data_IF_168540160325
#
_entry.id   IF_168540160325
#
_cell.length_a   1.000
_cell.length_b   1.000
_cell.length_c   1.000
_cell.angle_alpha   90.00
_cell.angle_beta   90.00
_cell.angle_gamma   90.00
#
_symmetry.space_group_name_H-M   'P 1'
#
loop_
_entity.id
_entity.type
_entity.pdbx_description
1 polymer ?
#
# COMPACT_ATOMS: atom_id res chain seq x y z
N UNK A 1 -40.06 -6.18 6.30
CA UNK A 1 -39.42 -6.33 6.71
C UNK A 1 -37.86 -5.35 7.15
N UNK A 2 -37.15 -5.35 5.81
CA UNK A 2 -35.93 -4.43 5.56
C UNK A 2 -36.10 -2.95 5.35
N UNK A 3 -37.37 -2.53 5.22
CA UNK A 3 -37.66 -1.07 5.12
C UNK A 3 -38.03 -0.11 6.71
N UNK A 4 -38.77 -1.26 7.64
CA UNK A 4 -38.83 -1.01 8.89
C UNK A 4 -37.41 -1.13 9.95
N UNK A 5 -36.68 -2.16 9.72
CA UNK A 5 -35.33 -1.93 10.21
C UNK A 5 -34.53 -1.01 9.56
N UNK A 6 -34.75 -0.39 8.15
CA UNK A 6 -34.00 1.07 8.14
C UNK A 6 -34.37 2.36 8.52
N UNK A 7 -36.11 2.24 8.87
CA UNK A 7 -36.68 3.10 9.24
C UNK A 7 -36.63 3.30 10.91
N UNK A 8 -36.41 2.44 11.62
CA UNK A 8 -35.86 2.27 12.92
C UNK A 8 -34.51 1.83 13.71
N UNK A 9 -33.41 1.70 12.86
CA UNK A 9 -32.26 1.45 13.20
C UNK A 9 -31.52 2.85 13.42
N UNK A 10 -30.61 2.93 14.39
CA UNK A 10 -30.37 3.79 15.05
C UNK A 10 -29.04 4.07 14.08
N UNK A 11 -28.82 5.23 14.00
CA UNK A 11 -27.83 6.54 13.60
C UNK A 11 -26.76 5.63 13.72
N UNK A 12 -25.74 4.71 12.82
CA UNK A 12 -24.43 4.63 13.15
C UNK A 12 -23.34 5.72 13.75
N UNK A 13 -22.85 5.06 15.07
CA UNK A 13 -21.64 6.40 15.60
C UNK A 13 -20.80 6.15 14.56
N UNK A 14 -20.21 7.82 14.48
CA UNK A 14 -19.48 8.08 13.78
C UNK A 14 -17.99 7.42 14.31
N UNK A 15 -17.96 6.42 13.79
CA UNK A 15 -16.27 5.12 14.14
C UNK A 15 -15.37 6.17 13.41
N UNK A 16 -14.64 7.15 13.52
CA UNK A 16 -13.16 7.35 12.45
C UNK A 16 -12.74 6.75 12.48
N UNK A 17 -12.41 5.70 11.28
CA UNK A 17 -11.21 4.64 10.93
C UNK A 17 -10.09 5.38 10.51
N UNK A 18 -9.02 5.64 10.87
CA UNK A 18 -7.63 5.96 10.18
C UNK A 18 -6.82 4.70 9.59
N UNK A 19 -7.04 4.63 8.88
CA UNK A 19 -6.29 3.55 7.79
C UNK A 19 -4.35 4.04 8.01
N UNK A 20 -3.79 3.62 9.40
CA UNK A 20 -2.44 3.47 8.83
C UNK A 20 -1.51 2.64 7.83
N UNK A 21 -1.54 3.47 6.46
CA UNK A 21 -1.06 2.49 5.62
C UNK A 21 0.70 2.23 5.34
N UNK A 22 0.74 1.32 5.06
CA UNK A 22 2.62 1.16 4.89
C UNK A 22 3.57 2.44 4.05
N UNK A 23 2.41 2.95 2.86
CA UNK A 23 3.37 4.33 1.96
C UNK A 23 3.56 5.51 3.45
N UNK A 24 2.37 5.83 3.90
CA UNK A 24 1.98 6.88 5.09
C UNK A 24 2.96 6.77 6.08
N UNK A 25 3.11 5.70 6.78
CA UNK A 25 4.48 5.11 7.31
C UNK A 25 6.00 5.37 6.94
N UNK A 26 5.93 5.07 5.60
CA UNK A 26 7.38 5.27 4.93
C UNK A 26 7.38 6.74 4.70
N UNK A 27 6.33 7.66 4.42
CA UNK A 27 6.86 9.42 4.47
C UNK A 27 6.29 9.61 5.74
N UNK A 28 6.28 9.86 6.85
CA UNK A 28 6.42 10.02 7.58
C UNK A 28 7.56 9.95 8.25
N UNK A 29 8.57 8.72 8.35
CA UNK A 29 9.82 8.22 8.57
C UNK A 29 10.69 8.99 7.50
N UNK A 30 10.54 9.44 6.34
CA UNK A 30 11.59 10.07 5.52
C UNK A 30 11.52 11.16 5.69
N UNK A 31 9.91 12.29 6.57
CA UNK A 31 9.93 13.34 6.54
C UNK A 31 10.90 13.61 8.25
N UNK A 32 10.74 12.34 8.63
CA UNK A 32 11.59 12.67 10.31
C UNK A 32 13.28 12.41 9.80
N UNK A 33 13.69 11.37 8.42
CA UNK A 33 15.27 11.71 8.43
C UNK A 33 15.50 13.14 7.97
N UNK A 34 14.66 13.20 7.12
CA UNK A 34 14.73 15.09 6.39
C UNK A 34 14.60 15.76 7.53
N UNK A 35 14.47 15.72 8.31
CA UNK A 35 14.61 16.91 9.37
C UNK A 35 15.75 17.22 10.43
N UNK A 36 16.34 15.15 9.86
CA UNK A 36 17.70 15.47 10.93
C UNK A 36 17.56 14.26 12.18
N UNK A 37 16.59 14.02 12.03
CA UNK A 37 16.02 12.82 13.14
C UNK A 37 15.84 13.94 14.30
N UNK A 38 15.49 14.72 14.33
CA UNK A 38 15.32 15.84 15.53
C UNK A 38 14.09 15.31 16.56
N UNK A 39 14.63 15.69 17.72
CA UNK A 39 13.74 15.33 18.88
C UNK A 39 12.07 15.75 18.79
N UNK A 40 12.32 17.29 18.13
CA UNK A 40 10.92 17.67 17.74
C UNK A 40 10.28 16.82 16.45
N UNK A 41 10.64 16.58 15.63
CA UNK A 41 9.98 15.73 14.42
C UNK A 41 9.37 14.60 15.05
N UNK A 42 10.54 13.69 15.94
CA UNK A 42 9.70 12.82 16.40
C UNK A 42 8.83 12.78 17.47
N UNK A 43 8.59 14.04 18.34
CA UNK A 43 7.63 14.17 18.73
C UNK A 43 6.21 14.77 17.66
N UNK A 44 6.24 15.14 17.22
CA UNK A 44 5.58 15.75 16.24
C UNK A 44 5.04 13.90 15.73
N UNK A 45 5.43 12.99 15.14
CA UNK A 45 5.36 11.66 14.49
C UNK A 45 4.70 10.93 16.23
N UNK A 46 5.59 11.03 16.86
CA UNK A 46 4.67 10.42 17.82
C UNK A 46 3.30 10.88 18.73
N UNK A 47 3.18 12.20 18.75
CA UNK A 47 1.93 13.20 18.83
C UNK A 47 0.83 12.85 18.08
N UNK A 48 1.23 12.54 16.71
CA UNK A 48 0.34 12.34 15.61
C UNK A 48 -0.26 11.15 15.72
N UNK A 49 0.67 9.87 16.02
CA UNK A 49 0.34 8.21 15.80
C UNK A 49 -0.30 8.06 17.17
N UNK A 50 -0.47 8.90 18.42
CA UNK A 50 -0.89 8.99 19.66
C UNK A 50 -2.25 10.06 19.38
N UNK A 51 -2.73 10.25 18.96
CA UNK A 51 -3.53 11.22 18.97
C UNK A 51 -4.73 10.79 18.90
N UNK A 52 -6.17 10.40 19.98
CA UNK A 52 -6.81 9.79 20.69
C UNK A 52 -7.69 9.76 19.11
N UNK A 53 -7.74 11.13 18.43
CA UNK A 53 -8.80 11.19 17.25
C UNK A 53 -8.50 9.98 16.00
N UNK A 54 -7.48 9.15 15.83
CA UNK A 54 -7.64 8.24 15.08
C UNK A 54 -7.99 6.94 15.77
N UNK A 55 -8.43 7.11 16.60
CA UNK A 55 -8.88 6.09 17.87
C UNK A 55 -10.02 6.20 18.22
N UNK A 56 -11.04 6.33 17.80
CA UNK A 56 -12.89 6.56 18.06
C UNK A 56 -13.03 4.94 18.62
N UNK A 57 -12.35 3.78 18.98
CA UNK A 57 -12.78 2.57 19.49
C UNK A 57 -12.17 2.53 20.65
N UNK A 58 -11.74 3.06 21.33
CA UNK A 58 -10.94 3.34 22.73
C UNK A 58 -9.48 2.31 22.76
N UNK A 59 -9.38 2.04 23.94
CA UNK A 59 -7.87 1.49 23.93
C UNK A 59 -7.15 0.49 23.37
N UNK A 60 -8.16 -0.32 23.03
CA UNK A 60 -7.91 -1.39 21.88
C UNK A 60 -7.45 -0.97 20.35
N UNK A 61 -8.40 -0.24 20.28
CA UNK A 61 -7.61 0.18 19.05
C UNK A 61 -6.18 0.69 19.14
N UNK A 62 -6.27 1.65 19.98
CA UNK A 62 -4.69 2.26 20.36
C UNK A 62 -3.70 1.15 20.32
N UNK A 63 -3.76 0.14 20.92
CA UNK A 63 -3.03 -1.10 20.78
C UNK A 63 -2.61 -1.90 18.74
N UNK A 64 -3.80 -1.78 18.25
CA UNK A 64 -3.96 -2.17 16.90
C UNK A 64 -3.08 -1.11 16.31
N UNK A 65 -3.69 0.01 16.59
CA UNK A 65 -2.54 0.77 15.27
C UNK A 65 -0.83 0.77 15.85
N UNK A 66 -0.35 0.57 17.24
CA UNK A 66 1.08 0.52 17.26
C UNK A 66 1.57 -0.90 16.67
N UNK A 67 0.56 -1.77 16.68
CA UNK A 67 0.97 -2.61 16.46
C UNK A 67 1.05 -3.11 15.04
N UNK A 68 -0.22 -2.37 13.87
CA UNK A 68 0.02 -2.34 12.88
C UNK A 68 1.47 -1.13 12.23
N UNK A 69 1.76 -0.50 12.67
CA UNK A 69 3.09 0.53 12.57
C UNK A 69 4.32 -0.58 12.83
N UNK A 70 4.09 -1.10 13.70
CA UNK A 70 5.25 -2.41 13.60
C UNK A 70 5.41 -3.01 12.63
N UNK A 71 4.23 -3.89 12.53
CA UNK A 71 4.11 -4.58 11.15
C UNK A 71 4.82 -3.76 9.72
N UNK A 72 3.90 -2.99 9.22
CA UNK A 72 4.48 -1.72 8.67
C UNK A 72 6.22 -1.36 8.61
N UNK A 73 6.65 -1.16 10.02
CA UNK A 73 8.40 -1.09 9.91
C UNK A 73 9.18 -2.38 9.74
N UNK A 74 8.85 -3.50 9.89
CA UNK A 74 8.99 -4.91 9.51
C UNK A 74 8.91 -5.21 8.74
N UNK A 75 7.88 -5.64 7.63
CA UNK A 75 7.82 -5.66 6.31
C UNK A 75 8.95 -4.28 5.46
N UNK A 76 8.51 -3.13 5.78
CA UNK A 76 9.62 -1.63 5.13
C UNK A 76 11.31 -2.38 5.32
N UNK A 77 11.37 -2.44 6.42
CA UNK A 77 12.93 -3.09 6.61
C UNK A 77 13.28 -4.30 5.85
N UNK A 78 12.51 -5.56 5.38
CA UNK A 78 12.73 -6.53 4.52
C UNK A 78 12.56 -6.57 3.22
N UNK A 79 11.67 -5.45 3.02
CA UNK A 79 11.55 -4.96 1.93
C UNK A 79 12.72 -4.05 1.59
N UNK A 80 14.02 -3.53 2.30
CA UNK A 80 15.22 -2.69 1.97
C UNK A 80 14.82 -1.22 1.56
N UNK A 81 13.73 -0.93 2.01
CA UNK A 81 12.91 0.53 1.93
C UNK A 81 13.02 1.39 3.33
N UNK A 82 13.73 0.70 4.24
CA UNK A 82 13.91 1.42 5.43
C UNK A 82 15.18 0.50 5.97
N UNK A 83 16.04 1.55 6.45
CA UNK A 83 17.58 0.93 7.48
C UNK A 83 16.64 0.04 8.65
N UNK A 84 17.77 -0.06 9.49
CA UNK A 84 17.61 -0.73 11.13
C UNK A 84 17.18 0.60 11.82
N UNK A 85 17.89 1.56 11.42
CA UNK A 85 17.57 3.12 11.78
C UNK A 85 16.23 3.54 12.37
N UNK A 86 15.42 3.46 11.09
CA UNK A 86 13.97 3.92 10.57
C UNK A 86 14.62 4.66 9.62
N UNK A 87 15.83 4.88 8.48
CA UNK A 87 16.08 5.79 7.40
C UNK A 87 15.62 5.19 6.21
N UNK A 88 14.78 5.98 5.57
CA UNK A 88 14.73 5.85 3.90
C UNK A 88 16.06 5.09 3.45
N UNK A 89 15.71 3.60 2.58
CA UNK A 89 17.10 3.56 1.86
C UNK A 89 16.56 3.27 0.24
N UNK A 90 17.60 3.39 -0.81
CA UNK A 90 17.21 2.94 -2.13
C UNK A 90 15.71 3.42 -2.66
N UNK A 91 14.63 2.58 -3.10
CA UNK A 91 13.85 3.05 -4.34
C UNK A 91 12.45 3.99 -3.01
N UNK A 92 13.24 3.99 -1.86
CA UNK A 92 11.88 4.59 -0.68
C UNK A 92 11.64 5.73 -1.43
N UNK A 93 12.12 6.73 -1.85
CA UNK A 93 11.71 8.05 -2.29
C UNK A 93 10.34 7.93 -3.41
N UNK A 94 10.69 6.60 -5.03
CA UNK A 94 9.76 6.27 -5.43
C UNK A 94 8.78 5.83 -4.58
N UNK A 95 8.65 4.57 -3.91
CA UNK A 95 7.48 4.17 -3.33
C UNK A 95 6.61 4.94 -2.75
N UNK A 96 7.38 6.49 -1.75
CA UNK A 96 6.79 7.42 -1.12
C UNK A 96 6.35 8.50 -2.12
N UNK A 97 6.57 8.69 -3.74
CA UNK A 97 5.72 9.74 -3.97
C UNK A 97 4.64 8.76 -5.14
N UNK A 98 4.81 7.64 -5.28
CA UNK A 98 3.59 6.77 -6.11
C UNK A 98 2.29 6.28 -4.77
N UNK A 99 2.65 7.03 -3.92
CA UNK A 99 1.51 6.63 -2.25
C UNK A 99 -0.31 6.57 -2.69
N UNK A 100 -0.11 7.39 -3.67
CA UNK A 100 -1.78 7.32 -4.41
C UNK A 100 -2.06 6.16 -5.09
N UNK A 101 -0.95 5.59 -5.48
CA UNK A 101 -1.18 3.86 -5.97
C UNK A 101 -1.21 2.54 -5.27
N UNK A 102 -1.31 3.31 -3.40
CA UNK A 102 -1.36 2.28 -1.98
C UNK A 102 -0.33 0.80 -2.69
N UNK A 103 -1.37 -0.11 -2.67
CA UNK A 103 -0.83 -1.64 -2.63
C UNK A 103 0.18 -1.82 -3.77
N UNK A 104 0.07 -1.54 -5.07
CA UNK A 104 0.44 -1.47 -6.05
C UNK A 104 2.01 -0.71 -6.59
N UNK A 105 2.26 -0.04 -5.63
CA UNK A 105 3.76 0.16 -5.61
C UNK A 105 4.49 -0.48 -5.27
N UNK A 106 4.25 -1.24 -4.11
CA UNK A 106 5.32 -2.27 -3.51
C UNK A 106 4.97 -3.32 -4.29
N UNK A 107 3.91 -4.32 -4.91
CA UNK A 107 4.61 -4.87 -5.77
C UNK A 107 4.79 -4.75 -7.06
N UNK A 108 5.22 -3.12 -7.46
CA UNK A 108 6.34 -2.28 -8.40
C UNK A 108 7.31 -2.58 -7.85
N UNK A 109 7.80 -2.18 -6.43
CA UNK A 109 8.90 -2.47 -5.96
C UNK A 109 9.53 -3.66 -6.11
N UNK A 110 8.44 -4.61 -5.62
CA UNK A 110 9.37 -6.07 -5.76
C UNK A 110 10.32 -6.73 -7.31
N UNK A 111 9.18 -6.46 -8.13
CA UNK A 111 9.95 -6.41 -9.35
C UNK A 111 11.17 -5.73 -9.62
N UNK A 112 10.91 -4.46 -9.60
CA UNK A 112 12.40 -3.72 -9.64
C UNK A 112 13.64 -4.21 -8.73
N UNK A 113 13.38 -4.69 -7.26
CA UNK A 113 13.91 -5.51 -6.30
C UNK A 113 14.66 -6.46 -6.57
N UNK A 114 13.73 -7.39 -7.69
CA UNK A 114 14.59 -8.82 -7.63
C UNK A 114 15.07 -8.55 -8.97
N UNK A 115 15.18 -7.07 -9.57
CA UNK A 115 15.72 -6.90 -10.84
C UNK A 115 15.11 -7.47 -12.39
N UNK A 116 13.87 -7.92 -11.95
CA UNK A 116 13.07 -8.16 -13.36
C UNK A 116 12.82 -7.54 -14.29
N UNK A 117 12.62 -6.15 -14.03
CA UNK A 117 12.59 -4.85 -15.21
C UNK A 117 14.03 -4.48 -15.71
N UNK A 118 15.38 -5.30 -15.18
CA UNK A 118 16.50 -5.26 -15.45
C UNK A 118 16.54 -6.41 -16.47
N UNK A 119 16.24 -7.26 -16.63
CA UNK A 119 16.36 -8.34 -17.48
C UNK A 119 15.42 -8.10 -18.57
N UNK A 120 14.20 -7.23 -18.27
CA UNK A 120 13.57 -7.17 -19.17
C UNK A 120 13.93 -6.09 -19.84
N UNK A 121 14.29 -4.56 -19.44
CA UNK A 121 14.76 -4.11 -20.43
C UNK A 121 16.10 -4.08 -21.29
N UNK A 122 17.04 -5.13 -20.34
CA UNK A 122 17.82 -5.19 -20.87
C UNK A 122 18.25 -5.55 -22.76
N UNK A 123 16.87 -5.70 -23.28
CA UNK A 123 16.82 -5.64 -24.64
C UNK A 123 16.29 -4.53 -25.44
N UNK A 124 16.11 -3.65 -24.57
CA UNK A 124 15.54 -2.28 -25.20
C UNK A 124 15.92 -1.43 -26.20
N UNK A 125 17.05 -1.52 -26.85
CA UNK A 125 17.75 -1.03 -28.12
C UNK A 125 17.71 -2.47 -29.05
N UNK A 126 17.30 -3.65 -28.62
CA UNK A 126 17.39 -4.82 -29.70
C UNK A 126 16.11 -4.92 -30.14
N UNK A 127 15.09 -4.62 -29.26
CA UNK A 127 13.29 -5.30 -29.56
C UNK A 127 12.79 -4.62 -28.91
N UNK A 128 12.41 -3.03 -28.58
CA UNK A 128 12.06 -2.01 -28.40
C UNK A 128 10.64 -2.10 -28.37
N UNK A 129 9.81 -2.48 -29.55
CA UNK A 129 8.52 -2.75 -29.50
C UNK A 129 8.09 -3.85 -28.60
N UNK A 130 8.73 -5.33 -28.45
CA UNK A 130 8.17 -6.15 -27.92
C UNK A 130 8.74 -5.93 -26.13
N UNK A 131 9.83 -5.27 -25.87
CA UNK A 131 9.85 -4.60 -24.34
C UNK A 131 8.70 -3.61 -24.36
N UNK A 132 8.48 -3.02 -24.61
CA UNK A 132 7.53 -1.93 -24.27
C UNK A 132 6.09 -2.72 -24.67
N UNK A 133 5.60 -3.79 -25.22
CA UNK A 133 4.34 -4.07 -25.21
C UNK A 133 4.85 -4.93 -23.52
N UNK A 134 5.17 -6.00 -23.38
CA UNK A 134 5.58 -6.86 -21.96
C UNK A 134 5.62 -5.66 -20.69
N UNK A 135 6.43 -4.91 -20.90
CA UNK A 135 6.50 -3.34 -20.05
C UNK A 135 4.84 -3.38 -19.76
N UNK A 136 4.27 -2.60 -20.85
CA UNK A 136 2.84 -1.75 -20.74
C UNK A 136 1.88 -3.45 -20.00
N UNK A 137 1.75 -4.29 -20.24
CA UNK A 137 1.24 -5.49 -19.82
C UNK A 137 1.59 -5.89 -18.62
N UNK A 138 2.66 -5.83 -17.76
CA UNK A 138 3.35 -5.21 -16.43
C UNK A 138 2.59 -4.74 -15.47
N UNK A 139 2.67 -3.53 -16.09
CA UNK A 139 2.10 -2.13 -15.75
C UNK A 139 0.42 -2.36 -15.18
N UNK A 140 -0.09 -2.64 -17.01
CA UNK A 140 -1.29 -3.04 -16.61
C UNK A 140 -2.31 -4.01 -15.49
N UNK A 141 -1.22 -4.86 -15.16
CA UNK A 141 -1.24 -5.79 -13.89
C UNK A 141 -1.10 -4.95 -12.66
N UNK A 142 -0.55 -4.19 -12.42
CA UNK A 142 -0.21 -3.62 -11.45
C UNK A 142 -0.74 -2.28 -10.93
N UNK A 143 -1.27 -1.24 -12.19
CA UNK A 143 -1.66 -0.37 -11.51
C UNK A 143 -3.30 0.24 -12.20
N UNK A 144 -3.93 0.56 -11.66
CA UNK A 144 -5.30 1.37 -12.22
C UNK A 144 -6.43 0.02 -12.23
N UNK A 145 -6.14 -1.28 -11.81
CA UNK A 145 -6.83 -2.24 -12.50
C UNK A 145 -8.20 -2.38 -12.35
N UNK A 146 -9.29 -2.98 -12.99
CA UNK A 146 -10.68 -2.84 -13.16
C UNK A 146 -11.07 -4.65 -13.25
N UNK A 147 -11.58 -4.87 -12.27
CA UNK A 147 -11.95 -6.57 -12.05
C UNK A 147 -13.35 -6.47 -13.18
N UNK A 148 -13.38 -7.73 -13.71
CA UNK A 148 -14.64 -7.79 -14.43
C UNK A 148 -15.37 -8.40 -13.87
N UNK A 149 -16.36 -7.65 -13.87
CA UNK A 149 -18.09 -8.35 -12.64
C UNK A 149 -18.25 -9.46 -13.10
N UNK A 150 -18.88 -9.50 -14.64
CA UNK A 150 -19.84 -10.22 -14.77
C UNK A 150 -19.25 -11.31 -15.98
N UNK A 151 -17.81 -11.63 -15.09
CA UNK A 151 -16.96 -12.92 -16.13
C UNK A 151 -17.95 -14.19 -15.88
N UNK A 152 -18.34 -14.59 -16.67
CA UNK A 152 -19.38 -16.28 -16.82
C UNK A 152 -18.74 -16.66 -17.19
N UNK A 153 -18.09 -17.49 -16.14
CA UNK A 153 -16.84 -18.70 -16.64
C UNK A 153 -16.98 -19.96 -17.45
N UNK A 154 -17.94 -20.36 -17.66
CA UNK A 154 -18.75 -21.32 -18.80
C UNK A 154 -18.92 -20.99 -20.28
N UNK A 155 -19.29 -19.73 -20.19
CA UNK A 155 -19.75 -19.17 -22.03
C UNK A 155 -18.08 -18.26 -22.03
N UNK A 156 -17.56 -17.79 -21.04
CA UNK A 156 -16.04 -17.00 -20.96
C UNK A 156 -15.09 -17.94 -22.06
N UNK A 157 -14.86 -19.17 -21.31
CA UNK A 157 -14.12 -20.52 -22.22
C UNK A 157 -14.53 -20.54 -23.98
N UNK A 158 -15.36 -20.62 -23.66
CA UNK A 158 -16.17 -20.37 -25.51
C UNK A 158 -15.72 -19.33 -25.79
N UNK A 159 -15.90 -17.88 -25.90
CA UNK A 159 -15.76 -16.72 -25.96
C UNK A 159 -14.52 -16.28 -26.44
N UNK A 160 -13.43 -17.02 -25.44
CA UNK A 160 -12.13 -16.88 -26.02
C UNK A 160 -11.52 -17.50 -27.35
N UNK A 161 -12.09 -18.14 -27.66
CA UNK A 161 -11.69 -18.61 -28.67
C UNK A 161 -12.23 -18.03 -30.09
N UNK A 162 -13.39 -17.16 -30.20
CA UNK A 162 -14.22 -17.01 -31.06
C UNK A 162 -14.28 -14.92 -31.47
N UNK A 163 -14.22 -14.34 -30.29
CA UNK A 163 -13.95 -12.88 -30.55
C UNK A 163 -13.40 -11.82 -29.47
N UNK A 164 -12.60 -11.00 -29.67
CA UNK A 164 -12.55 -9.83 -29.54
C UNK A 164 -11.61 -10.08 -27.74
N UNK A 165 -10.81 -10.00 -27.65
CA UNK A 165 -10.19 -10.14 -25.87
C UNK A 165 -9.86 -8.96 -25.40
N UNK A 166 -10.96 -8.45 -24.44
CA UNK A 166 -11.12 -7.26 -23.64
C UNK A 166 -10.58 -7.53 -22.05
N UNK A 167 -10.16 -9.09 -22.38
CA UNK A 167 -9.53 -9.80 -21.11
C UNK A 167 -7.95 -9.07 -20.83
N UNK A 168 -7.40 -8.68 -20.00
CA UNK A 168 -5.92 -8.86 -19.88
C UNK A 168 -5.31 -10.15 -20.24
N UNK A 169 -4.38 -9.91 -20.70
CA UNK A 169 -3.69 -11.65 -20.80
C UNK A 169 -2.81 -12.25 -19.86
N UNK A 170 -2.38 -12.94 -19.38
CA UNK A 170 -2.09 -13.30 -18.08
C UNK A 170 -0.06 -12.83 -18.33
N UNK A 171 0.16 -12.54 -17.37
CA UNK A 171 1.38 -11.87 -16.42
C UNK A 171 2.31 -12.54 -17.15
N UNK A 172 3.38 -12.34 -17.41
CA UNK A 172 4.49 -13.20 -17.42
C UNK A 172 4.87 -14.16 -16.49
N UNK A 173 5.11 -15.27 -16.62
CA UNK A 173 5.14 -16.38 -15.74
C UNK A 173 6.32 -16.00 -14.75
N UNK A 174 7.52 -15.45 -14.71
CA UNK A 174 8.37 -14.88 -14.11
C UNK A 174 7.88 -14.00 -12.95
N UNK A 175 7.58 -12.70 -13.65
CA UNK A 175 6.86 -11.71 -13.13
C UNK A 175 5.84 -12.12 -11.82
N UNK A 176 4.97 -13.41 -12.51
CA UNK A 176 3.78 -13.55 -11.96
C UNK A 176 4.37 -14.65 -10.61
N UNK A 177 5.23 -15.54 -10.46
CA UNK A 177 6.53 -15.56 -9.55
C UNK A 177 6.86 -15.53 -8.20
N UNK A 178 7.39 -13.36 -9.01
CA UNK A 178 7.89 -13.08 -8.31
C UNK A 178 6.74 -12.42 -7.07
N UNK A 179 6.14 -12.04 -7.87
CA UNK A 179 4.38 -11.00 -7.11
C UNK A 179 3.87 -12.47 -5.68
N UNK A 180 3.56 -13.51 -6.26
CA UNK A 180 2.97 -14.29 -5.76
C UNK A 180 4.23 -14.82 -4.80
N UNK A 181 5.79 -14.68 -4.58
CA UNK A 181 6.71 -14.75 -3.04
C UNK A 181 6.12 -13.25 -2.42
N UNK A 182 6.10 -12.50 -2.98
CA UNK A 182 6.24 -11.16 -2.25
C UNK A 182 4.82 -11.17 -1.23
N UNK A 183 3.69 -11.76 -1.92
CA UNK A 183 2.65 -11.90 -1.59
C UNK A 183 2.69 -13.02 -0.30
N UNK A 184 3.51 -13.91 -0.59
CA UNK A 184 3.67 -14.93 0.48
C UNK A 184 4.00 -14.42 1.42
N UNK A 185 5.73 -13.40 1.48
CA UNK A 185 6.26 -12.75 2.29
C UNK A 185 5.56 -11.81 3.45
N UNK A 186 4.75 -11.18 2.88
CA UNK A 186 3.88 -10.19 3.45
C UNK A 186 2.63 -11.14 4.18
N UNK A 187 2.07 -12.38 4.40
CA UNK A 187 1.21 -13.27 4.59
C UNK A 187 2.29 -13.19 5.71
N UNK A 188 3.44 -14.47 5.53
CA UNK A 188 4.16 -14.62 6.77
C UNK A 188 4.36 -13.62 8.05
N UNK A 189 5.25 -12.38 7.50
CA UNK A 189 5.05 -11.46 8.02
C UNK A 189 3.52 -10.38 8.96
N UNK A 190 2.51 -10.95 8.15
CA UNK A 190 1.04 -10.26 9.05
C UNK A 190 0.45 -11.48 9.75
N UNK A 191 0.77 -12.48 9.77
CA UNK A 191 0.81 -13.77 10.87
C UNK A 191 1.97 -13.62 11.87
N UNK A 192 2.79 -13.60 11.60
CA UNK A 192 3.83 -13.44 12.55
C UNK A 192 3.22 -12.62 13.55
N UNK A 193 2.53 -11.09 13.20
CA UNK A 193 2.08 -9.85 13.75
C UNK A 193 1.03 -10.73 14.39
N UNK A 194 -0.13 -11.17 14.26
CA UNK A 194 -1.24 -11.17 14.17
C UNK A 194 -1.04 -12.42 15.49
N UNK A 195 -0.20 -13.41 15.34
CA UNK A 195 0.34 -14.12 16.40
C UNK A 195 0.94 -13.59 17.64
N UNK A 196 1.84 -12.33 17.31
CA UNK A 196 2.69 -11.92 18.49
C UNK A 196 1.18 -10.96 19.39
N UNK A 197 0.22 -9.93 18.59
CA UNK A 197 -0.42 -9.54 19.40
C UNK A 197 -1.79 -9.90 20.18
N UNK A 198 -1.91 -11.24 19.62
CA UNK A 198 -2.69 -12.71 20.48
C UNK A 198 -1.79 -13.03 22.05
N UNK A 199 -0.73 -13.35 21.70
CA UNK A 199 0.17 -13.55 22.93
C UNK A 199 0.20 -12.35 24.06
N UNK A 200 0.28 -11.12 23.27
CA UNK A 200 0.70 -9.62 24.12
C UNK A 200 -1.02 -9.55 25.10
N UNK A 201 -1.64 -9.86 24.74
CA UNK A 201 -3.46 -9.20 24.88
C UNK A 201 -4.21 -9.78 24.96
N UNK A 202 -4.45 -11.29 24.56
CA UNK A 202 -5.71 -12.25 24.48
C UNK A 202 -5.31 -13.46 25.37
N UNK A 203 -4.17 -13.53 25.80
CA UNK A 203 -3.99 -15.07 26.69
C UNK A 203 -5.06 -15.41 27.54
N UNK A 204 -5.45 -13.75 27.98
CA UNK A 204 -6.71 -14.12 29.36
C UNK A 204 -8.18 -14.10 28.63
N UNK A 205 -8.06 -13.97 27.33
CA UNK A 205 -9.42 -13.83 26.61
C UNK A 205 -9.50 -15.02 25.83
N UNK A 206 -10.30 -15.85 25.85
CA UNK A 206 -10.47 -17.12 25.27
C UNK A 206 -11.89 -16.58 24.24
N UNK A 207 -11.61 -17.36 23.07
CA UNK A 207 -12.43 -16.85 21.60
C UNK A 207 -13.85 -17.89 22.12
N UNK A 208 -14.70 -17.52 22.93
CA UNK A 208 -15.36 -18.65 23.14
C UNK A 208 -17.34 -18.37 22.95
N UNK A 209 -17.17 -17.11 22.48
CA UNK A 209 -18.85 -15.83 22.29
C UNK A 209 -19.04 -16.11 21.03
N UNK A 210 -20.15 -16.61 20.47
CA UNK A 210 -20.58 -16.40 19.52
C UNK A 210 -20.73 -14.99 19.09
N UNK A 211 -20.52 -14.69 17.31
CA UNK A 211 -20.31 -13.31 17.23
C UNK A 211 -21.65 -12.43 16.96
N UNK A 212 -22.78 -13.77 16.91
CA UNK A 212 -23.88 -12.71 16.70
C UNK A 212 -25.13 -13.09 18.14
N UNK A 213 -24.85 -13.95 19.01
CA UNK A 213 -25.90 -13.78 19.82
C UNK A 213 -24.73 -13.54 21.68
N UNK A 214 -23.92 -13.42 21.20
CA UNK A 214 -22.67 -13.03 22.46
C UNK A 214 -22.55 -14.26 23.57
N UNK A 215 -23.06 -15.40 23.26
CA UNK A 215 -23.03 -16.79 24.40
C UNK A 215 -21.90 -17.64 24.14
N UNK A 216 -21.85 -17.60 25.42
CA UNK A 216 -20.17 -18.45 25.58
C UNK A 216 -20.55 -19.79 25.62
N UNK A 217 -20.06 -20.59 24.62
CA UNK A 217 -19.84 -21.74 24.78
C UNK A 217 -18.51 -22.67 24.93
N UNK A 218 -18.61 -24.20 24.90
CA UNK A 218 -17.62 -24.84 26.23
C UNK A 218 -17.69 -24.42 27.50
N UNK A 219 -16.97 -25.03 27.83
CA UNK A 219 -16.11 -25.87 29.78
C UNK A 219 -15.16 -24.70 29.54
N UNK A 220 -15.05 -24.42 31.20
CA UNK A 220 -14.16 -23.58 31.41
C UNK A 220 -12.40 -23.54 31.49
N UNK A 221 -12.39 -24.85 31.39
CA UNK A 221 -11.22 -25.85 30.81
C UNK A 221 -11.42 -26.31 29.62
N UNK A 222 -10.41 -26.26 28.64
CA UNK A 222 -10.27 -27.30 27.51
C UNK A 222 -10.24 -28.80 27.69
N UNK A 223 -11.55 -29.02 27.79
CA UNK A 223 -11.19 -30.76 26.94
C UNK A 223 -10.58 -30.90 25.58
N UNK A 224 -9.59 -31.75 25.66
CA UNK A 224 -9.02 -32.13 24.45
C UNK A 224 -9.73 -33.55 24.30
N UNK A 225 -10.54 -33.40 23.78
CA UNK A 225 -11.33 -34.70 23.15
C UNK A 225 -10.33 -35.28 22.05
N UNK A 226 -9.22 -36.27 21.99
CA UNK A 226 -8.56 -36.98 21.31
C UNK A 226 -9.42 -37.54 20.54
N UNK A 227 -10.13 -37.10 19.26
CA UNK A 227 -11.10 -37.62 18.47
C UNK A 227 -10.04 -38.17 17.59
N UNK A 228 -10.01 -39.56 16.68
CA UNK A 228 -9.54 -40.04 15.53
C UNK A 228 -9.77 -38.42 14.34
N UNK A 229 -8.61 -37.51 14.06
CA UNK A 229 -8.39 -36.72 13.26
C UNK A 229 -8.48 -35.14 13.85
N UNK A 230 -8.36 -35.27 15.17
CA UNK A 230 -8.27 -33.54 15.54
C UNK A 230 -7.24 -33.00 14.88
N UNK A 231 -7.41 -31.75 14.48
CA UNK A 231 -6.62 -31.04 14.15
C UNK A 231 -5.85 -30.24 14.79
N UNK A 232 -4.65 -29.74 14.85
CA UNK A 232 -4.37 -29.28 16.39
C UNK A 232 -4.96 -27.99 16.49
N UNK A 233 -5.02 -27.32 17.83
CA UNK A 233 -6.20 -26.24 18.38
C UNK A 233 -5.39 -24.54 17.78
N UNK A 234 -6.49 -24.09 16.97
CA UNK A 234 -6.01 -22.73 16.62
C UNK A 234 -5.95 -21.69 17.51
N UNK A 235 -4.37 -21.03 17.13
CA UNK A 235 -4.43 -19.65 17.80
C UNK A 235 -4.69 -19.01 16.88
N UNK A 236 -4.49 -18.29 15.76
CA UNK A 236 -4.69 -17.04 14.88
C UNK A 236 -6.50 -17.46 14.29
N UNK A 237 -7.13 -18.53 13.77
CA UNK A 237 -8.07 -18.72 13.31
C UNK A 237 -9.31 -19.12 14.48
N UNK A 238 -10.27 -18.05 14.30
CA UNK A 238 -11.92 -18.26 15.21
C UNK A 238 -11.68 -19.89 15.34
N UNK A 239 -11.54 -20.32 16.61
CA UNK A 239 -12.52 -21.43 16.43
C UNK A 239 -13.53 -22.16 16.23
N UNK A 240 -14.33 -21.11 15.96
CA UNK A 240 -15.63 -21.16 15.15
C UNK A 240 -15.44 -21.67 13.78
N UNK A 241 -14.42 -20.73 13.02
CA UNK A 241 -14.44 -20.85 11.96
C UNK A 241 -13.06 -22.51 11.67
N UNK A 242 -12.67 -22.56 12.49
CA UNK A 242 -11.86 -24.05 12.59
C UNK A 242 -13.01 -25.26 12.43
N UNK A 243 -14.02 -24.91 12.77
CA UNK A 243 -14.72 -26.20 12.97
C UNK A 243 -15.25 -26.67 11.59
N UNK A 244 -14.45 -25.77 10.35
CA UNK A 244 -14.85 -26.48 9.06
C UNK A 244 -13.66 -26.91 8.41
N UNK A 245 -13.02 -27.51 9.57
CA UNK A 245 -11.34 -28.12 9.27
C UNK A 245 -10.34 -27.84 8.67
N UNK A 246 -9.91 -26.04 9.12
CA UNK A 246 -9.26 -25.68 8.41
C UNK A 246 -8.05 -25.41 9.90
N UNK A 247 -7.14 -25.40 9.85
CA UNK A 247 -6.03 -25.27 10.96
C UNK A 247 -5.79 -23.73 10.72
N UNK A 248 -4.71 -22.92 11.47
CA UNK A 248 -3.75 -21.91 11.57
C UNK A 248 -3.10 -21.46 9.95
N UNK A 249 -3.61 -22.52 9.02
CA UNK A 249 -2.64 -22.15 7.33
C UNK A 249 -3.91 -21.75 6.66
N UNK A 250 -3.34 -20.23 5.85
CA UNK A 250 -3.72 -19.78 5.40
C UNK A 250 -3.19 -18.85 3.95
N UNK A 251 -4.17 -18.75 2.98
CA UNK A 251 -3.57 -18.73 1.50
C UNK A 251 -3.09 -17.12 1.08
N UNK A 252 -4.46 -16.49 1.92
CA UNK A 252 -4.20 -14.97 1.76
C UNK A 252 -4.64 -14.24 2.40
N UNK A 253 -4.02 -12.76 2.43
CA UNK A 253 -4.30 -12.05 3.71
C UNK A 253 -5.83 -11.70 3.79
N UNK A 254 -6.69 -11.74 2.65
CA UNK A 254 -8.21 -11.83 2.75
C UNK A 254 -8.76 -13.22 3.73
N UNK A 255 -8.36 -14.34 3.37
CA UNK A 255 -8.70 -15.24 4.03
C UNK A 255 -8.38 -15.20 5.69
N UNK A 256 -6.92 -14.77 5.72
CA UNK A 256 -7.05 -14.38 7.23
C UNK A 256 -7.82 -13.17 7.89
N UNK A 257 -7.84 -11.94 7.74
CA UNK A 257 -8.85 -10.79 7.48
C UNK A 257 -10.11 -11.73 7.82
N UNK A 258 -10.60 -12.53 7.17
CA UNK A 258 -12.14 -12.88 7.06
C UNK A 258 -12.35 -14.31 8.29
N UNK A 259 -11.21 -14.80 8.56
CA UNK A 259 -11.62 -16.02 9.89
C UNK A 259 -10.51 -15.76 10.87
N UNK A 260 -10.00 -14.81 10.91
CA UNK A 260 -9.02 -14.55 12.79
C UNK A 260 -10.45 -14.67 13.48
N UNK A 261 -9.77 -15.06 14.79
CA UNK A 261 -10.56 -15.30 15.77
C UNK A 261 -10.85 -13.54 16.77
N UNK A 262 -12.22 -13.62 17.56
CA UNK A 262 -12.46 -12.44 17.80
C UNK A 262 -11.49 -11.91 18.83
N UNK A 263 -11.34 -10.52 18.94
CA UNK A 263 -10.52 -9.52 19.65
C UNK A 263 -9.24 -8.97 18.91
N UNK A 264 -8.93 -9.28 17.81
CA UNK A 264 -7.90 -8.91 16.98
C UNK A 264 -8.63 -8.07 15.66
N UNK A 265 -7.98 -7.03 15.63
CA UNK A 265 -8.90 -6.21 14.58
C UNK A 265 -7.05 -5.90 12.91
N UNK A 266 -7.64 -6.65 12.40
CA UNK A 266 -6.89 -6.38 10.51
C UNK A 266 -7.56 -5.26 9.92
N UNK A 267 -6.82 -4.53 9.34
CA UNK A 267 -7.28 -3.73 8.12
C UNK A 267 -6.44 -4.06 7.46
N UNK A 268 -7.09 -4.74 5.87
CA UNK A 268 -6.68 -5.72 5.03
C UNK A 268 -6.14 -4.83 4.03
N UNK A 269 -6.99 -3.58 3.95
CA UNK A 269 -6.51 -2.21 2.90
C UNK A 269 -5.01 -1.60 3.14
N UNK A 270 -4.41 -1.43 4.49
CA UNK A 270 -3.05 -1.30 5.05
C UNK A 270 -2.12 -1.87 4.57
N UNK A 271 -2.02 -3.44 4.00
CA UNK A 271 -1.33 -4.44 3.75
C UNK A 271 -1.16 -4.51 2.40
N UNK A 272 0.02 -4.37 2.08
CA UNK A 272 1.00 -4.59 0.77
C UNK A 272 0.43 -5.45 0.45
N UNK A 273 -0.48 -5.88 -0.14
CA UNK A 273 -0.79 -6.82 -0.93
C UNK A 273 -1.57 -6.55 -1.88
N UNK A 274 -1.31 -7.57 -3.31
CA UNK A 274 -2.06 -7.71 -4.32
C UNK A 274 -2.80 -8.66 -5.09
N UNK A 275 -3.95 -8.36 -5.15
CA UNK A 275 -4.41 -10.03 -5.88
C UNK A 275 -3.93 -10.34 -7.03
N UNK A 276 -3.53 -11.67 -7.93
CA UNK A 276 -2.63 -12.47 -8.93
C UNK A 276 -3.96 -13.19 -9.59
N UNK A 277 -4.09 -12.67 -10.78
CA UNK A 277 -4.70 -13.66 -11.81
C UNK A 277 -4.19 -14.42 -12.40
N UNK A 278 -4.30 -15.60 -12.37
CA UNK A 278 -5.47 -16.47 -11.86
C UNK A 278 -5.13 -17.37 -10.79
N UNK A 279 -4.08 -16.90 -9.73
CA UNK A 279 -3.58 -17.60 -8.84
C UNK A 279 -4.59 -16.94 -7.39
N UNK A 280 -4.85 -15.68 -7.47
CA UNK A 280 -5.83 -15.04 -5.92
C UNK A 280 -7.30 -15.14 -6.62
N UNK A 281 -7.62 -14.86 -8.01
CA UNK A 281 -8.79 -14.17 -8.46
C UNK A 281 -9.20 -15.38 -9.52
N UNK A 282 -10.50 -15.36 -9.90
CA UNK A 282 -11.00 -16.08 -10.50
C UNK A 282 -11.37 -15.39 -11.99
N UNK A 283 -11.53 -14.21 -11.73
CA UNK A 283 -11.79 -13.59 -12.66
C UNK A 283 -10.63 -12.22 -12.97
N UNK A 284 -10.63 -12.22 -14.77
CA UNK A 284 -9.38 -11.38 -15.04
C UNK A 284 -9.69 -10.04 -15.05
N UNK A 285 -8.65 -9.68 -15.23
CA UNK A 285 -8.95 -7.84 -15.13
C UNK A 285 -9.28 -7.44 -16.80
N UNK A 286 -9.63 -6.23 -15.98
CA UNK A 286 -10.25 -5.44 -18.35
C UNK A 286 -8.71 -5.27 -18.69
N UNK A 287 -8.84 -5.34 -20.01
CA UNK A 287 -6.62 -4.65 -20.88
C UNK A 287 -6.89 -3.81 -21.04
N UNK A 288 -8.00 -2.90 -20.99
CA UNK A 288 -8.08 -1.12 -21.32
C UNK A 288 -6.61 -0.48 -21.18
N UNK A 289 -6.17 -0.55 -20.51
CA UNK A 289 -4.51 -0.01 -20.83
C UNK A 289 -3.71 -0.67 -21.58
N UNK A 290 -3.94 -1.70 -21.47
CA UNK A 290 -2.93 -2.63 -22.66
C UNK A 290 -3.40 -2.70 -24.24
N UNK A 291 -4.72 -2.31 -24.42
CA UNK A 291 -5.30 -2.14 -25.80
C UNK A 291 -5.08 -0.76 -25.86
N UNK A 292 -5.33 0.31 -25.06
CA UNK A 292 -4.94 1.39 -25.43
C UNK A 292 -3.36 1.67 -26.14
N UNK A 293 -2.70 1.23 -25.57
CA UNK A 293 -1.04 1.29 -25.41
C UNK A 293 -0.67 0.34 -26.87
N UNK A 294 -1.81 -0.39 -27.16
CA UNK A 294 -1.52 -1.49 -28.81
C UNK A 294 -1.97 -0.65 -29.70
N UNK A 295 -3.22 0.63 -29.36
CA UNK A 295 -3.97 0.58 -30.76
C UNK A 295 -4.20 1.93 -30.61
N UNK A 296 -4.33 2.99 -29.39
CA UNK A 296 -4.56 4.06 -28.87
C UNK A 296 -5.92 4.61 -29.09
N UNK A 297 -6.73 3.65 -29.54
CA UNK A 297 -8.28 4.11 -29.72
C UNK A 297 -9.06 4.03 -28.58
N UNK A 298 -9.35 5.40 -28.83
CA UNK A 298 -10.38 5.62 -27.19
C UNK A 298 -11.60 5.28 -27.91
N UNK A 299 -12.03 4.65 -28.71
CA UNK A 299 -13.76 4.03 -29.19
C UNK A 299 -13.68 2.67 -28.83
N UNK A 300 -12.81 1.95 -29.41
CA UNK A 300 -12.56 1.08 -28.69
C UNK A 300 -12.19 0.54 -27.03
N UNK A 301 -12.06 1.51 -26.64
CA UNK A 301 -12.02 1.29 -24.87
C UNK A 301 -13.57 1.45 -24.70
N UNK A 302 -14.16 2.65 -25.37
CA UNK A 302 -16.20 2.48 -24.28
C UNK A 302 -16.39 1.44 -24.96
N UNK A 303 -16.58 0.90 -26.55
CA UNK A 303 -17.37 -0.23 -27.01
C UNK A 303 -16.88 -1.72 -27.00
N UNK A 304 -15.40 -2.03 -26.54
CA UNK A 304 -15.31 -3.21 -26.36
C UNK A 304 -14.76 -3.51 -24.68
N UNK A 305 -14.11 -2.50 -24.24
CA UNK A 305 -13.74 -2.40 -23.09
C UNK A 305 -14.40 -2.43 -22.22
N UNK A 306 -15.65 -1.88 -22.56
CA UNK A 306 -17.09 -1.38 -21.89
C UNK A 306 -16.81 -0.83 -20.92
N UNK A 307 -16.10 0.69 -20.68
CA UNK A 307 -15.99 1.83 -20.26
C UNK A 307 -16.58 2.68 -20.02
N UNK A 308 -17.72 3.45 -19.19
CA UNK A 308 -18.94 4.40 -19.45
C UNK A 308 -17.31 5.54 -20.12
N UNK A 309 -17.60 6.49 -21.10
CA UNK A 309 -17.50 7.42 -22.34
C UNK A 309 -16.50 8.74 -21.18
N UNK A 310 -17.00 8.92 -20.17
CA UNK A 310 -17.05 10.14 -19.00
C UNK A 310 -15.56 9.45 -18.29
N UNK A 311 -15.62 8.50 -17.94
CA UNK A 311 -14.63 7.68 -17.14
C UNK A 311 -12.98 7.46 -17.99
N UNK A 312 -12.73 7.40 -19.26
CA UNK A 312 -12.00 6.82 -20.19
C UNK A 312 -10.54 7.81 -19.56
N UNK A 313 -10.98 9.32 -19.78
CA UNK A 313 -9.78 10.44 -19.65
C UNK A 313 -9.26 10.34 -18.01
N UNK A 314 -10.20 9.72 -17.22
CA UNK A 314 -9.57 9.93 -15.96
C UNK A 314 -8.97 8.87 -16.09
N UNK A 315 -8.76 7.33 -16.34
CA UNK A 315 -8.59 6.21 -16.31
C UNK A 315 -7.07 6.63 -16.49
N UNK A 316 -7.04 7.19 -18.24
CA UNK A 316 -5.92 7.35 -18.45
C UNK A 316 -5.04 8.33 -18.10
N UNK A 317 -5.44 9.29 -17.61
CA UNK A 317 -4.92 10.55 -17.08
C UNK A 317 -3.98 9.88 -15.74
N UNK A 318 -4.93 8.91 -15.31
CA UNK A 318 -4.13 8.64 -13.79
C UNK A 318 -2.83 7.12 -13.67
N UNK A 319 -3.10 6.61 -14.91
CA UNK A 319 -2.15 5.79 -15.54
C UNK A 319 -0.85 6.78 -15.99
N UNK A 320 -1.16 7.78 -16.79
CA UNK A 320 0.09 9.00 -17.28
C UNK A 320 0.61 9.10 -15.97
N UNK A 321 -0.03 10.22 -14.99
CA UNK A 321 0.54 10.51 -13.87
C UNK A 321 1.05 9.16 -13.19
N UNK A 322 1.19 8.13 -12.95
CA UNK A 322 1.86 6.97 -12.84
C UNK A 322 3.29 6.88 -13.41
N UNK A 323 2.99 6.71 -14.50
CA UNK A 323 4.51 6.54 -15.34
C UNK A 323 5.14 8.26 -15.52
N UNK A 324 4.54 9.33 -15.48
CA UNK A 324 5.66 10.75 -14.82
C UNK A 324 5.98 10.42 -14.11
N UNK A 325 5.18 9.54 -12.65
CA UNK A 325 6.08 9.86 -11.21
C UNK A 325 7.29 9.09 -11.45
N UNK A 326 6.67 7.69 -12.01
CA UNK A 326 7.90 6.58 -11.85
C UNK A 326 9.13 7.19 -12.57
N UNK A 327 9.26 7.47 -13.48
CA UNK A 327 10.10 8.12 -14.91
C UNK A 327 11.07 9.30 -14.08
N UNK A 328 10.31 10.43 -13.52
CA UNK A 328 11.10 11.36 -12.67
C UNK A 328 11.52 10.58 -11.38
N UNK A 329 10.64 9.76 -10.45
CA UNK A 329 11.76 9.43 -9.20
C UNK A 329 12.74 8.27 -9.62
N UNK A 330 12.93 7.70 -11.09
CA UNK A 330 13.56 6.85 -11.84
C UNK A 330 15.31 8.00 -11.69
N UNK A 331 14.95 8.86 -12.50
CA UNK A 331 15.77 9.68 -13.29
C UNK A 331 16.49 10.37 -11.71
N UNK A 332 15.58 11.15 -10.67
CA UNK A 332 16.27 11.33 -9.31
C UNK A 332 16.86 10.68 -8.59
N UNK A 333 16.68 9.24 -8.70
CA UNK A 333 17.65 8.47 -8.04
C UNK A 333 19.08 8.02 -9.17
N UNK A 334 18.67 8.01 -9.94
CA UNK A 334 20.21 7.93 -10.91
C UNK A 334 20.76 8.93 -10.60
N UNK A 335 20.43 10.64 -11.04
CA UNK A 335 21.35 11.36 -10.51
C UNK A 335 21.88 11.44 -9.13
N UNK A 336 21.15 10.96 -8.29
CA UNK A 336 21.66 11.18 -6.88
C UNK A 336 23.04 10.19 -6.49
N UNK A 337 22.73 9.12 -7.48
CA UNK A 337 23.92 7.79 -7.41
C UNK A 337 24.75 8.29 -8.11
N UNK A 338 24.94 9.53 -9.40
CA UNK A 338 26.21 9.27 -10.08
C UNK A 338 26.82 10.47 -10.20
N UNK A 339 25.89 11.81 -9.57
CA UNK A 339 26.40 13.18 -9.30
C UNK A 339 26.61 13.65 -10.62
N UNK A 340 25.96 13.52 -11.72
CA UNK A 340 25.98 13.77 -13.09
C UNK A 340 25.52 15.38 -13.12
N UNK A 341 26.08 16.35 -13.50
CA UNK A 341 25.78 17.95 -13.63
C UNK A 341 25.12 17.70 -14.64
N UNK A 342 24.15 19.09 -14.79
CA UNK A 342 22.53 19.21 -15.56
C UNK A 342 23.12 18.87 -17.38
N UNK A 343 24.47 18.92 -17.75
CA UNK A 343 24.93 18.99 -18.71
C UNK A 343 24.45 17.96 -20.17
N UNK A 344 24.48 16.39 -19.20
CA UNK A 344 24.98 15.50 -20.43
C UNK A 344 23.35 14.78 -20.59
N UNK A 345 22.26 15.10 -20.19
CA UNK A 345 20.52 14.94 -20.58
C UNK A 345 19.88 15.40 -20.88
N UNK A 346 19.10 15.10 -21.71
CA UNK A 346 18.41 15.79 -22.99
C UNK A 346 17.27 16.57 -22.42
N UNK A 347 16.93 17.88 -22.71
CA UNK A 347 16.12 19.06 -22.13
C UNK A 347 14.51 18.27 -22.43
N UNK A 348 14.39 17.67 -20.87
CA UNK A 348 12.78 17.77 -20.50
C UNK A 348 11.92 18.76 -20.27
N UNK A 349 11.89 19.90 -21.48
CA UNK A 349 11.10 20.95 -21.11
C UNK A 349 9.78 20.86 -21.03
N UNK A 350 9.33 20.96 -19.73
CA UNK A 350 7.75 21.93 -18.99
C UNK A 350 6.97 22.02 -20.42
N UNK A 351 5.93 20.86 -20.04
CA UNK A 351 4.74 21.60 -20.94
C UNK A 351 3.87 21.20 -19.67
N UNK A 352 4.11 22.34 -18.81
CA UNK A 352 3.61 22.51 -18.05
C UNK A 352 2.86 23.78 -17.93
N UNK A 353 1.31 23.41 -19.56
CA UNK A 353 -0.02 24.59 -19.39
C UNK A 353 -0.73 23.45 -18.47
N UNK A 354 -0.68 23.84 -17.22
CA UNK A 354 -2.15 23.40 -15.98
C UNK A 354 -2.69 25.05 -15.84
N UNK A 355 -3.48 24.90 -16.74
CA UNK A 355 -4.88 25.68 -16.38
C UNK A 355 -4.65 26.36 -14.78
N UNK A 356 -4.50 27.63 -14.31
CA UNK A 356 -4.55 27.97 -13.45
C UNK A 356 -5.53 28.85 -13.48
N UNK A 357 -7.05 28.33 -13.55
CA UNK A 357 -8.08 29.25 -12.46
C UNK A 357 -9.02 28.04 -12.14
N UNK A 358 -9.68 27.92 -10.78
CA UNK A 358 -10.40 27.45 -10.55
C UNK A 358 -10.71 27.39 -8.76
N UNK A 359 -9.88 27.72 -8.03
CA UNK A 359 -10.48 27.98 -6.62
C UNK A 359 -10.59 29.17 -6.17
N UNK A 360 -12.11 29.67 -6.42
CA UNK A 360 -12.15 31.08 -6.21
C UNK A 360 -12.22 30.94 -5.01
N UNK A 361 -12.14 31.41 -3.54
CA UNK A 361 -12.30 32.15 -2.30
C UNK A 361 -13.49 32.67 -2.39
N UNK A 362 -14.62 32.08 -1.92
CA UNK A 362 -15.77 33.00 -1.32
C UNK A 362 -15.95 33.51 -0.10
N UNK A 363 -15.02 34.73 0.17
CA UNK A 363 -15.75 35.36 1.30
C UNK A 363 -15.49 37.43 0.81
N UNK A 364 -16.79 37.71 0.37
CA UNK A 364 -16.83 39.24 0.78
C UNK A 364 -18.80 39.18 0.72
N UNK A 365 -19.28 40.16 2.00
CA UNK A 365 -18.78 40.96 2.48
C UNK A 365 -19.69 41.35 3.49
N UNK A 366 -18.90 41.81 4.97
CA UNK A 366 -20.01 42.62 5.51
C UNK A 366 -19.76 43.96 6.11
N UNK A 367 -20.19 44.57 6.30
CA UNK A 367 -19.93 46.75 5.80
C UNK A 367 -18.96 47.13 6.71
N UNK A 368 -18.14 47.87 6.37
CA UNK A 368 -17.75 49.16 6.96
C UNK A 368 -18.37 49.60 8.56
N UNK A 369 -17.72 49.75 9.46
CA UNK A 369 -17.23 51.25 10.08
C UNK A 369 -15.88 51.38 10.60
N UNK A 370 -15.58 52.62 9.83
CA UNK A 370 -14.15 53.62 10.57
C UNK A 370 -13.88 54.11 11.71
N UNK A 371 -13.00 53.80 12.39
CA UNK A 371 -11.88 54.60 12.81
C UNK A 371 -10.19 54.61 12.92
N UNK A 372 -9.92 55.80 12.96
CA UNK A 372 -8.40 56.31 12.67
C UNK A 372 -7.42 56.08 13.45
N UNK A 373 -6.03 56.18 13.27
CA UNK A 373 -5.26 56.95 13.88
C UNK A 373 -4.07 55.82 14.48
N UNK A 374 -2.75 56.08 14.05
CA UNK A 374 -1.75 56.53 14.64
C UNK A 374 -0.47 55.27 15.18
N UNK A 375 0.96 54.89 14.26
CA UNK A 375 1.73 53.97 14.48
C UNK A 375 2.55 54.33 16.44
N UNK A 376 2.77 53.31 16.92
CA UNK A 376 3.92 53.02 17.37
C UNK A 376 4.38 51.16 18.29
N UNK A 377 5.38 51.32 17.88
CA UNK A 377 6.56 50.35 18.51
C UNK A 377 7.23 50.95 20.06
N UNK A 378 7.59 50.29 20.67
CA UNK A 378 7.35 49.03 21.35
C UNK A 378 7.25 48.65 22.26
N UNK A 379 7.41 47.27 22.84
CA UNK A 379 8.00 46.51 24.31
C UNK A 379 7.93 44.91 24.59
N UNK A 380 9.02 44.70 24.70
CA UNK A 380 8.93 42.83 25.49
C UNK A 380 7.92 42.89 26.82
N UNK A 381 7.22 41.88 27.27
CA UNK A 381 7.08 41.35 28.53
C UNK A 381 7.19 39.88 28.30
N UNK A 382 8.25 39.67 29.48
CA UNK A 382 8.23 37.98 29.41
C UNK A 382 6.82 37.61 30.40
N UNK A 383 6.40 36.48 30.16
CA UNK A 383 5.40 35.67 30.89
C UNK A 383 5.49 34.26 31.33
N UNK A 384 6.62 33.76 32.00
CA UNK A 384 6.60 32.17 32.55
C UNK A 384 5.10 32.05 33.63
N UNK A 385 4.77 31.32 32.78
CA UNK A 385 3.38 30.14 34.06
C UNK A 385 3.45 28.76 32.68
N UNK A 386 4.02 27.63 33.61
CA UNK A 386 4.07 26.70 34.58
C UNK A 386 2.53 26.32 34.45
N UNK A 387 2.82 25.01 33.65
CA UNK A 387 1.92 23.79 33.80
C UNK A 387 3.21 22.53 34.17
N UNK A 388 3.95 22.39 35.22
CA UNK A 388 4.21 21.06 35.85
C UNK A 388 2.87 20.23 36.39
N UNK A 389 3.04 19.08 35.86
CA UNK A 389 1.89 18.65 36.87
C UNK A 389 2.97 17.13 36.99
N UNK A 390 2.75 16.77 38.50
CA UNK A 390 3.73 15.42 38.58
C UNK A 390 2.95 14.15 38.49
N UNK A 391 3.88 13.32 37.84
CA UNK A 391 3.76 11.84 37.90
C UNK A 391 4.91 10.87 38.42
N UNK A 392 6.20 11.27 39.12
CA UNK A 392 6.69 10.51 39.76
C UNK A 392 6.47 8.62 39.76
N UNK A 393 6.68 7.82 38.95
CA UNK A 393 6.87 6.28 38.96
C UNK A 393 8.75 5.92 38.75
N UNK A 394 8.64 5.37 40.05
CA UNK A 394 9.99 5.04 39.91
C UNK A 394 10.11 3.63 39.19
N UNK A 395 11.75 4.34 38.16
CA UNK A 395 12.28 2.99 37.57
C UNK A 395 13.29 2.09 37.98
N UNK A 396 12.81 0.80 38.57
CA UNK A 396 14.02 -0.11 38.90
C UNK A 396 14.28 -1.21 37.82
N UNK A 397 15.90 -0.03 38.15
CA UNK A 397 17.25 -1.29 36.56
C UNK A 397 17.16 -2.61 37.40
N UNK A 398 16.72 -3.40 36.61
CA UNK A 398 16.62 -4.77 36.31
C UNK A 398 17.66 -5.28 35.26
N UNK A 399 19.09 -5.31 35.87
CA UNK A 399 19.78 -5.97 34.77
C UNK A 399 19.71 -7.40 34.62
N UNK A 400 19.48 -7.93 33.43
CA UNK A 400 19.48 -9.17 33.15
C UNK A 400 20.53 -10.00 31.90
N UNK A 401 21.25 -11.12 32.43
CA UNK A 401 22.35 -11.88 31.53
C UNK A 401 22.10 -11.99 30.16
N UNK A 402 23.06 -11.72 29.17
CA UNK A 402 23.40 -12.13 27.62
C UNK A 402 23.64 -13.75 28.39
N UNK A 403 22.40 -14.30 27.58
CA UNK A 403 23.26 -15.99 26.89
C UNK A 403 23.01 -15.99 25.46
N UNK A 404 23.96 -16.38 24.93
CA UNK A 404 24.30 -16.38 23.53
C UNK A 404 23.27 -17.77 23.18
N UNK A 405 22.21 -17.55 21.92
CA UNK A 405 21.95 -18.74 21.20
C UNK A 405 21.81 -18.49 19.85
N UNK A 406 22.81 -19.35 19.69
CA UNK A 406 23.35 -19.42 18.11
C UNK A 406 21.53 -19.76 17.12
N UNK A 407 21.12 -18.56 16.52
CA UNK A 407 20.50 -18.99 15.39
C UNK A 407 20.45 -18.53 13.88
N UNK A 408 20.50 -19.80 13.43
CA UNK A 408 21.16 -19.61 11.84
C UNK A 408 20.96 -18.46 11.15
N UNK A 409 22.04 -17.84 10.57
CA UNK A 409 21.54 -16.52 9.78
C UNK A 409 20.87 -17.36 8.37
N UNK A 410 20.00 -17.50 8.50
CA UNK A 410 19.39 -17.14 6.55
C UNK A 410 19.74 -16.07 5.82
N UNK A 411 20.59 -16.34 4.49
CA UNK A 411 21.38 -15.40 4.13
C UNK A 411 19.99 -14.31 3.47
N UNK A 412 20.80 -13.46 4.06
CA UNK A 412 19.43 -12.41 3.38
C UNK A 412 20.31 -11.88 1.82
N UNK A 413 19.35 -12.36 1.05
CA UNK A 413 19.37 -12.22 -0.76
C UNK A 413 20.06 -10.41 -0.77
N UNK A 414 21.25 -10.10 -1.20
CA UNK A 414 21.62 -8.69 -1.58
C UNK A 414 20.67 -8.42 -2.63
N UNK A 415 20.16 -7.22 -2.65
CA UNK A 415 19.49 -6.67 -3.95
C UNK A 415 20.32 -6.29 -5.33
N UNK A 416 19.48 -7.04 -5.72
CA UNK A 416 19.82 -7.27 -7.53
C UNK A 416 20.55 -5.70 -8.07
N UNK A 417 20.45 -4.62 -7.50
CA UNK A 417 20.15 -3.59 -8.12
C UNK A 417 21.41 -2.52 -7.73
N UNK A 418 22.49 -3.70 -6.79
CA UNK A 418 24.19 -3.21 -6.54
C UNK A 418 24.65 -3.31 -7.39
N UNK A 419 24.16 -3.91 -8.62
CA UNK A 419 25.11 -4.48 -9.94
C UNK A 419 25.87 -2.62 -11.11
N UNK A 420 26.33 -3.37 -11.78
CA UNK A 420 26.81 -2.31 -12.62
C UNK A 420 26.18 -0.54 -13.03
N UNK A 421 24.88 -0.09 -12.39
CA UNK A 421 24.35 1.06 -12.47
C UNK A 421 23.99 1.01 -14.55
N UNK A 422 24.30 0.50 -15.20
CA UNK A 422 24.06 0.31 -16.45
C UNK A 422 22.39 0.00 -16.62
N UNK A 423 22.20 -0.90 -16.15
CA UNK A 423 20.55 -1.85 -16.10
C UNK A 423 19.86 -0.59 -15.66
N UNK A 424 20.15 -0.11 -14.54
CA UNK A 424 18.92 0.65 -13.97
C UNK A 424 18.32 1.93 -15.14
N UNK A 425 19.59 2.41 -15.72
CA UNK A 425 19.31 3.49 -16.90
C UNK A 425 18.93 2.65 -18.23
N UNK A 426 18.45 1.32 -18.47
CA UNK A 426 18.02 0.76 -19.40
C UNK A 426 16.35 0.78 -18.95
N UNK A 427 16.40 0.77 -18.14
CA UNK A 427 14.75 0.36 -17.46
C UNK A 427 14.58 1.93 -17.37
N UNK A 428 14.87 3.15 -17.00
CA UNK A 428 14.56 4.53 -17.29
C UNK A 428 14.07 4.66 -18.67
N UNK A 429 15.35 4.20 -19.61
CA UNK A 429 14.68 4.76 -21.09
C UNK A 429 13.50 3.95 -21.50
N UNK A 430 13.72 2.69 -20.94
CA UNK A 430 12.46 1.75 -21.35
C UNK A 430 11.23 2.31 -20.53
N UNK A 431 11.12 2.80 -20.09
CA UNK A 431 9.78 3.62 -19.03
C UNK A 431 9.83 5.20 -19.66
N UNK A 432 10.69 5.96 -19.98
CA UNK A 432 10.82 7.15 -20.88
C UNK A 432 9.57 6.92 -22.20
N UNK A 433 10.59 6.14 -23.23
CA UNK A 433 9.73 5.49 -24.10
C UNK A 433 8.41 5.20 -24.23
N UNK A 434 8.28 4.34 -22.90
CA UNK A 434 7.03 4.24 -22.44
C UNK A 434 6.14 5.39 -22.39
N UNK A 435 6.62 6.19 -21.86
CA UNK A 435 5.28 7.19 -21.21
C UNK A 435 5.14 8.16 -22.76
N UNK A 436 6.27 8.64 -23.34
CA UNK A 436 6.20 9.01 -24.79
C UNK A 436 5.08 8.46 -25.76
N UNK A 437 5.35 7.06 -25.69
CA UNK A 437 4.52 6.29 -26.40
C UNK A 437 2.59 6.57 -26.06
N UNK A 438 2.80 6.10 -24.92
CA UNK A 438 1.57 6.58 -24.12
C UNK A 438 0.66 7.86 -24.57
N UNK A 439 1.35 9.07 -24.16
CA UNK A 439 1.38 10.51 -24.21
C UNK A 439 1.04 10.88 -25.47
N UNK A 440 1.39 10.13 -26.40
CA UNK A 440 1.34 10.49 -27.91
C UNK A 440 0.18 10.74 -28.40
N UNK A 441 -0.35 9.10 -27.96
CA UNK A 441 -1.22 8.33 -28.12
C UNK A 441 -2.57 8.86 -27.44
N UNK A 442 -2.62 9.22 -25.85
CA UNK A 442 -3.28 10.34 -25.08
C UNK A 442 -3.24 11.78 -25.99
N UNK A 443 -2.43 12.22 -25.94
CA UNK A 443 -2.67 13.48 -27.15
C UNK A 443 -3.37 13.67 -28.07
N UNK A 444 -2.93 12.60 -29.23
CA UNK A 444 -3.88 12.07 -30.45
C UNK A 444 -5.37 12.26 -30.05
N UNK A 445 -5.50 11.34 -29.30
CA UNK A 445 -7.16 11.18 -28.59
C UNK A 445 -7.91 12.02 -28.50
N UNK A 446 -7.33 13.26 -27.91
CA UNK A 446 -8.17 14.43 -27.09
C UNK A 446 -7.72 15.56 -27.98
N UNK A 447 -6.65 15.67 -28.87
CA UNK A 447 -6.38 17.29 -29.84
C UNK A 447 -7.53 16.81 -31.06
#
# INVERSE_FOLDING_TARGET
MRAYELMSSRLPDLKGHFPLTSTLILRILGLVDAAGQSSFASGIVKSLLTQNRLYLGGEEAGKSIQHHLRFSVEYLQRQHLLSADGRPLNFAGLVGHLYFTENAVFAFHSLLKSGYFHRLCSSIHRNTTDTLRTLGLVMAHLFNRIEMRNWNTRASEKAHADSGSFSLPRLPTEAEDLLIRHNNETLEIFKAYASTFIDQYLDDAPDRNLPLTGIAVGGDKPRILHLAGDLPPTKLRSPFSALSGHSDDFKSIHELCSNIRSGVFLEESAVPYIPIWPHDVATPFNSYIYDFLKHGDYIALTRDNKIKQGDVWFLLRDFSLVLATIVASLTNFIRADTNLDDDDMIDLEDDETADKDTVCQGVETMKDIKHDTARSKPTKKKVVESWEDDDDTSEEDVAVPKQAHDSAATAIESPTWEGDGKGLVDVLDAFTLLKQDFDDKFHKAWA
#
